data_IF_638213137590
#
_entry.id   IF_638213137590
#
_cell.length_a   1.000
_cell.length_b   1.000
_cell.length_c   1.000
_cell.angle_alpha   90.00
_cell.angle_beta   90.00
_cell.angle_gamma   90.00
#
_symmetry.space_group_name_H-M   'P 1'
#
loop_
_entity.id
_entity.type
_entity.pdbx_description
1 polymer ?
#
# COMPACT_ATOMS: atom_id res chain seq x y z
N UNK A 1 -12.58 10.08 27.02
CA UNK A 1 -12.35 10.85 25.67
C UNK A 1 -10.75 9.91 25.22
N UNK A 2 -11.11 9.16 23.99
CA UNK A 2 -9.96 9.42 23.56
C UNK A 2 -9.07 10.07 22.78
N UNK A 3 -8.19 10.21 22.55
CA UNK A 3 -7.14 11.61 22.23
C UNK A 3 -6.66 11.33 21.26
N UNK A 4 -7.82 11.74 20.30
CA UNK A 4 -7.90 11.48 18.59
C UNK A 4 -6.39 12.84 18.55
N UNK A 5 -5.03 12.13 18.18
CA UNK A 5 -4.05 13.21 17.84
C UNK A 5 -3.90 13.46 16.55
N UNK A 6 -4.28 14.79 16.16
CA UNK A 6 -4.28 15.31 14.63
C UNK A 6 -2.58 15.53 14.29
N UNK A 7 -1.76 14.83 13.51
CA UNK A 7 -0.12 14.82 13.31
C UNK A 7 -0.56 15.81 11.58
N UNK A 8 -0.06 16.99 11.59
CA UNK A 8 0.40 17.52 10.23
C UNK A 8 1.75 18.18 10.30
N UNK A 9 2.48 17.79 8.98
CA UNK A 9 3.78 17.85 8.41
C UNK A 9 3.81 18.11 7.22
N UNK A 10 5.06 19.72 6.96
CA UNK A 10 5.46 19.80 5.88
C UNK A 10 6.55 20.25 5.60
N UNK A 11 6.90 19.99 4.74
CA UNK A 11 8.45 19.46 4.00
C UNK A 11 9.65 18.59 4.27
N UNK A 12 10.42 18.49 4.34
CA UNK A 12 11.52 17.14 4.78
C UNK A 12 11.27 16.95 6.50
N UNK A 13 10.66 16.05 7.07
CA UNK A 13 10.62 16.13 8.38
C UNK A 13 11.53 14.65 8.65
N UNK A 14 12.37 14.87 9.83
CA UNK A 14 13.77 14.02 9.72
C UNK A 14 13.48 13.35 11.64
N UNK A 15 12.13 13.24 12.25
CA UNK A 15 11.90 12.88 12.97
C UNK A 15 11.22 12.01 13.11
N UNK A 16 11.17 10.40 13.59
CA UNK A 16 9.59 9.49 13.23
C UNK A 16 8.27 10.26 13.70
N UNK A 17 7.32 9.68 12.97
CA UNK A 17 6.25 10.28 14.49
C UNK A 17 5.62 8.65 14.90
N UNK A 18 5.36 8.74 16.06
CA UNK A 18 5.09 7.31 16.95
C UNK A 18 3.90 7.90 17.94
N UNK A 19 2.84 7.36 17.34
CA UNK A 19 1.36 7.58 18.26
C UNK A 19 1.35 5.99 19.08
N UNK A 20 0.36 5.73 19.90
CA UNK A 20 -0.05 4.76 20.99
C UNK A 20 -1.75 4.33 20.53
N UNK A 21 -2.32 5.53 20.38
CA UNK A 21 -3.37 5.62 19.82
C UNK A 21 -4.06 5.72 18.38
N UNK A 22 -4.94 6.11 18.44
CA UNK A 22 -5.20 6.11 16.64
C UNK A 22 -5.27 7.62 16.10
N UNK A 23 -4.24 7.64 15.32
CA UNK A 23 -3.98 9.05 15.33
C UNK A 23 -4.50 9.41 13.45
N UNK A 24 -4.40 10.71 13.47
CA UNK A 24 -4.93 11.18 12.34
C UNK A 24 -3.77 11.72 11.53
N UNK A 25 -2.51 11.45 10.56
CA UNK A 25 -1.43 11.66 10.24
C UNK A 25 -1.48 12.47 8.99
N UNK A 26 -1.40 13.92 8.58
CA UNK A 26 -1.12 14.38 6.66
C UNK A 26 0.66 14.83 6.78
N UNK A 27 0.77 14.37 5.53
CA UNK A 27 2.63 14.52 5.63
C UNK A 27 2.91 14.95 4.35
N UNK A 28 3.23 16.19 4.31
CA UNK A 28 3.71 16.61 2.92
C UNK A 28 5.53 16.65 2.47
N UNK A 29 5.83 16.43 1.53
CA UNK A 29 7.27 16.04 1.30
C UNK A 29 7.91 14.96 1.76
N UNK A 30 9.14 14.97 1.97
CA UNK A 30 9.91 13.72 2.38
C UNK A 30 9.64 13.44 3.86
N UNK A 31 9.60 12.34 4.55
CA UNK A 31 9.19 12.28 5.72
C UNK A 31 10.18 10.79 5.83
N UNK A 32 10.31 10.57 7.80
CA UNK A 32 10.61 9.87 8.03
C UNK A 32 9.72 8.18 8.49
N UNK A 33 10.62 6.97 9.06
CA UNK A 33 9.60 6.13 9.16
C UNK A 33 8.00 6.68 10.12
N UNK A 34 6.85 6.16 9.70
CA UNK A 34 5.74 6.18 10.34
C UNK A 34 5.64 4.76 11.86
N UNK A 35 5.57 4.86 12.45
CA UNK A 35 5.62 3.44 13.61
C UNK A 35 4.28 3.56 15.05
N UNK A 36 3.26 2.83 13.83
CA UNK A 36 1.80 3.30 14.71
C UNK A 36 1.68 1.86 15.49
N UNK A 37 0.45 1.47 16.49
CA UNK A 37 0.01 0.71 16.86
C UNK A 37 -1.04 0.52 17.38
N UNK A 38 -2.40 1.66 16.67
CA UNK A 38 -3.74 1.45 16.68
C UNK A 38 -3.88 2.42 15.40
N UNK A 39 -4.98 1.80 15.08
CA UNK A 39 -5.98 1.90 13.83
C UNK A 39 -5.30 3.46 13.02
N UNK A 40 -4.08 3.58 12.57
CA UNK A 40 -4.02 4.94 11.86
C UNK A 40 -4.53 5.17 10.53
N UNK A 41 -4.98 6.86 10.45
CA UNK A 41 -5.27 6.91 9.19
C UNK A 41 -4.18 7.94 8.89
N UNK A 42 -3.82 7.47 8.18
CA UNK A 42 -2.21 8.32 7.35
C UNK A 42 -2.51 8.47 5.97
N UNK A 43 -2.37 9.89 5.72
CA UNK A 43 -2.12 10.91 3.88
C UNK A 43 -0.87 11.33 3.96
N UNK A 44 -0.21 10.58 2.74
CA UNK A 44 0.85 11.53 2.78
C UNK A 44 1.05 11.83 0.86
N UNK A 45 2.00 12.74 0.90
CA UNK A 45 1.67 13.32 -0.50
C UNK A 45 3.56 13.60 -0.24
N UNK A 46 4.46 13.35 -1.48
CA UNK A 46 5.51 13.77 -2.46
C UNK A 46 6.13 12.43 -2.68
N UNK A 47 7.71 12.45 -2.27
CA UNK A 47 8.29 11.54 -2.37
C UNK A 47 8.73 10.88 -1.04
N UNK A 48 8.32 9.42 -0.77
CA UNK A 48 8.57 8.94 0.80
C UNK A 48 9.65 8.10 0.27
N UNK A 49 10.76 8.24 0.78
CA UNK A 49 11.68 7.36 0.83
C UNK A 49 11.99 5.99 2.22
N UNK A 50 11.08 6.13 2.85
CA UNK A 50 10.61 5.55 4.05
C UNK A 50 9.40 4.54 4.16
N UNK A 51 9.12 3.22 4.77
CA UNK A 51 8.32 2.38 5.06
C UNK A 51 7.37 3.12 5.81
N UNK A 52 6.22 2.76 5.97
CA UNK A 52 5.07 2.46 6.89
C UNK A 52 5.34 1.45 7.49
N UNK A 53 5.02 1.40 8.78
CA UNK A 53 5.15 0.11 9.45
C UNK A 53 3.99 0.74 10.32
N UNK A 54 3.30 -0.49 10.26
CA UNK A 54 2.14 -0.61 11.28
C UNK A 54 1.71 -1.87 11.97
N UNK A 55 1.46 -1.69 13.36
CA UNK A 55 1.08 -3.01 14.22
C UNK A 55 -0.22 -2.86 14.77
N UNK A 56 -1.06 -2.48 14.31
CA UNK A 56 -2.64 -1.97 14.09
C UNK A 56 -3.38 -2.23 12.69
N UNK A 57 -4.23 -1.95 12.38
CA UNK A 57 -4.94 -2.05 11.19
C UNK A 57 -5.18 -0.69 9.94
N UNK A 58 -4.09 -0.37 9.98
CA UNK A 58 -4.02 1.12 8.94
C UNK A 58 -4.87 1.33 7.68
N UNK A 59 -5.72 3.03 7.74
CA UNK A 59 -6.06 3.60 6.44
C UNK A 59 -4.69 4.23 6.09
N UNK A 60 -4.55 4.13 5.23
CA UNK A 60 -2.98 4.63 3.93
C UNK A 60 -3.61 5.10 3.04
N UNK A 61 -3.34 6.16 2.98
CA UNK A 61 -3.52 7.13 1.52
C UNK A 61 -1.84 7.77 1.16
N UNK A 62 -1.71 7.47 0.26
CA UNK A 62 -0.38 8.01 -0.49
C UNK A 62 -0.15 8.61 -2.22
N UNK A 63 0.38 9.59 -2.27
CA UNK A 63 0.23 10.24 -3.75
C UNK A 63 2.00 10.87 -4.10
N UNK A 64 2.22 10.21 -4.93
CA UNK A 64 4.09 10.53 -5.49
C UNK A 64 4.37 9.17 -5.34
N UNK A 65 6.04 9.41 -5.39
CA UNK A 65 6.66 8.11 -5.03
C UNK A 65 6.92 7.47 -4.07
N UNK A 66 6.57 6.10 -3.67
CA UNK A 66 6.37 5.49 -2.38
C UNK A 66 7.28 4.33 -2.52
N UNK A 67 8.00 4.23 -0.88
CA UNK A 67 8.67 3.35 -0.53
C UNK A 67 6.78 2.03 -0.28
N UNK A 68 7.58 0.99 0.36
CA UNK A 68 6.11 0.61 0.53
C UNK A 68 5.71 0.32 1.95
N UNK A 69 4.78 -0.35 1.91
CA UNK A 69 3.78 -0.48 3.49
C UNK A 69 4.21 -2.02 3.70
N UNK A 70 4.38 -1.73 4.90
CA UNK A 70 4.77 -3.28 5.64
C UNK A 70 3.66 -3.27 6.74
N UNK A 71 2.69 -4.17 6.63
CA UNK A 71 1.44 -3.81 7.76
C UNK A 71 1.61 -5.39 8.50
N UNK A 72 1.46 -5.48 9.97
CA UNK A 72 1.02 -6.75 10.68
C UNK A 72 -1.07 -7.44 10.49
N UNK A 73 -1.24 -6.37 10.47
CA UNK A 73 -2.71 -6.52 10.62
C UNK A 73 -3.91 -6.14 9.36
N UNK A 74 -4.91 -5.94 9.52
CA UNK A 74 -5.56 -5.82 8.25
C UNK A 74 -5.54 -4.60 8.35
N UNK A 75 -4.85 -4.03 6.60
CA UNK A 75 -5.04 -2.75 6.10
C UNK A 75 -5.48 -2.09 4.82
N UNK A 76 -5.90 -0.88 4.82
CA UNK A 76 -6.75 -0.67 3.57
C UNK A 76 -5.74 0.32 2.79
N UNK A 77 -5.23 -0.02 2.01
CA UNK A 77 -4.16 1.08 1.45
C UNK A 77 -4.69 1.33 -0.41
N UNK A 78 -4.19 2.61 -0.12
CA UNK A 78 -4.35 3.13 -1.40
C UNK A 78 -3.47 4.25 -2.03
N UNK A 79 -3.13 3.89 -3.01
CA UNK A 79 -1.81 4.40 -4.11
C UNK A 79 -1.74 5.20 -5.12
N UNK A 80 -1.61 6.65 -4.81
CA UNK A 80 -1.57 6.93 -6.91
C UNK A 80 -0.16 7.68 -6.86
N UNK A 81 0.25 6.82 -7.92
CA UNK A 81 1.85 7.34 -8.71
C UNK A 81 2.77 6.06 -8.76
N UNK A 82 3.69 6.15 -9.09
CA UNK A 82 4.95 5.27 -9.31
C UNK A 82 5.51 4.28 -8.05
N UNK A 83 5.24 3.39 -8.03
CA UNK A 83 5.65 2.06 -6.90
C UNK A 83 6.67 1.03 -7.08
N UNK A 84 8.26 1.71 -6.35
CA UNK A 84 9.30 1.16 -6.94
C UNK A 84 9.65 0.18 -6.40
N UNK A 85 9.14 -0.40 -4.80
CA UNK A 85 9.63 -1.29 -4.23
C UNK A 85 7.91 -1.83 -3.83
N UNK A 86 8.49 -3.63 -3.47
CA UNK A 86 7.35 -4.36 -2.95
C UNK A 86 6.62 -4.28 -1.81
N UNK A 87 4.78 -4.85 -1.54
CA UNK A 87 4.65 -4.58 -0.35
C UNK A 87 4.49 -5.66 0.35
N UNK A 88 4.92 -5.69 1.65
CA UNK A 88 4.62 -6.76 2.14
C UNK A 88 3.88 -7.18 3.45
N UNK A 89 2.34 -7.61 3.74
CA UNK A 89 1.07 -7.58 3.91
C UNK A 89 1.59 -9.04 4.70
N UNK A 90 1.05 -9.22 5.99
CA UNK A 90 0.35 -10.46 6.65
C UNK A 90 -0.48 -10.86 6.50
N UNK A 91 -1.57 -9.65 6.95
CA UNK A 91 -3.14 -9.95 7.17
C UNK A 91 -4.14 -9.58 5.85
N UNK A 92 -5.04 -10.27 5.83
CA UNK A 92 -6.14 -9.78 5.09
C UNK A 92 -6.39 -8.13 4.25
N UNK A 93 -6.02 -8.19 3.05
CA UNK A 93 -5.58 -5.92 2.90
C UNK A 93 -6.32 -6.09 2.12
N UNK A 94 -6.99 -4.69 1.73
CA UNK A 94 -7.14 -4.58 0.62
C UNK A 94 -6.77 -3.15 0.00
N UNK A 95 -6.15 -3.41 -1.14
CA UNK A 95 -5.05 -2.42 -1.75
C UNK A 95 -5.46 -1.61 -2.97
N UNK A 96 -5.55 -0.61 -3.12
CA UNK A 96 -5.93 0.66 -4.80
C UNK A 96 -4.79 0.97 -4.82
N UNK A 97 -4.62 0.99 -6.19
CA UNK A 97 -3.31 1.24 -6.77
C UNK A 97 -3.65 2.00 -8.01
N UNK A 98 -3.18 3.46 -8.79
CA UNK A 98 -3.36 4.08 -9.97
C UNK A 98 -1.52 4.38 -10.46
N UNK A 99 -1.74 4.47 -11.08
CA UNK A 99 0.06 4.36 -11.99
C UNK A 99 0.72 2.97 -12.39
N UNK A 100 1.72 3.14 -12.41
CA UNK A 100 3.04 2.56 -13.13
C UNK A 100 3.68 1.77 -11.74
N UNK A 101 3.36 0.39 -11.65
CA UNK A 101 3.51 -0.56 -10.41
C UNK A 101 4.64 -1.60 -11.39
N UNK A 102 5.39 -0.98 -10.34
CA UNK A 102 6.94 -1.84 -10.81
C UNK A 102 7.61 -2.92 -10.16
N UNK A 103 6.85 -3.23 -9.43
CA UNK A 103 7.13 -4.16 -8.07
C UNK A 103 5.25 -4.92 -7.92
N UNK A 104 6.00 -6.04 -7.22
CA UNK A 104 4.72 -7.10 -6.50
C UNK A 104 4.26 -6.81 -5.54
N UNK A 105 3.06 -7.05 -5.26
CA UNK A 105 2.31 -6.89 -3.41
C UNK A 105 2.55 -8.47 -3.34
N UNK A 106 3.11 -8.93 -2.10
CA UNK A 106 3.35 -10.29 -1.28
C UNK A 106 2.57 -9.77 -0.43
N UNK A 107 1.34 -11.03 -0.35
CA UNK A 107 0.66 -10.92 0.81
C UNK A 107 0.86 -12.70 1.49
N UNK A 108 0.53 -12.89 2.29
CA UNK A 108 0.62 -14.04 3.29
C UNK A 108 -0.72 -14.58 3.25
N UNK A 109 -1.59 -13.87 3.58
CA UNK A 109 -3.51 -14.01 3.82
C UNK A 109 -3.69 -13.86 2.31
N UNK A 110 -4.88 -13.55 2.22
CA UNK A 110 -5.95 -13.72 1.05
C UNK A 110 -6.50 -11.81 0.41
N UNK A 111 -5.50 -11.32 0.09
CA UNK A 111 -5.84 -10.07 -0.36
C UNK A 111 -6.60 -9.39 -1.69
N UNK A 112 -7.42 -8.30 -1.23
CA UNK A 112 -7.96 -8.02 -2.48
C UNK A 112 -8.01 -6.86 -3.47
N UNK A 113 -7.24 -6.86 -4.04
CA UNK A 113 -6.52 -6.06 -4.94
C UNK A 113 -7.21 -5.47 -6.32
N UNK A 114 -7.02 -4.16 -6.47
CA UNK A 114 -7.50 -3.16 -7.55
C UNK A 114 -6.10 -2.44 -8.30
N UNK A 115 -6.28 -2.64 -9.29
CA UNK A 115 -4.85 -1.52 -9.77
C UNK A 115 -5.00 -0.92 -11.20
N UNK A 116 -5.02 -0.12 -11.59
CA UNK A 116 -5.08 0.95 -12.59
C UNK A 116 -3.79 1.48 -13.57
N UNK A 117 -3.33 1.13 -14.73
CA UNK A 117 -2.01 1.42 -15.23
C UNK A 117 -1.42 0.57 -15.61
N UNK A 118 -0.18 0.45 -15.45
CA UNK A 118 1.00 -0.61 -16.16
C UNK A 118 1.61 -1.60 -14.73
N UNK A 119 1.24 -2.48 -15.15
CA UNK A 119 1.40 -3.48 -13.61
C UNK A 119 2.42 -4.50 -14.30
N UNK A 120 3.32 -4.90 -13.39
CA UNK A 120 4.16 -5.95 -13.20
C UNK A 120 3.56 -7.18 -12.33
N UNK A 121 3.56 -8.33 -12.32
CA UNK A 121 3.50 -9.53 -11.59
C UNK A 121 2.87 -9.25 -10.28
N UNK A 122 1.82 -9.89 -9.69
CA UNK A 122 1.49 -10.29 -8.16
C UNK A 122 1.58 -11.28 -7.79
N UNK A 123 2.99 -11.67 -6.76
CA UNK A 123 3.16 -12.72 -5.73
C UNK A 123 2.51 -13.04 -4.71
N UNK A 124 1.20 -13.93 -4.42
CA UNK A 124 1.07 -13.80 -3.34
C UNK A 124 0.94 -15.47 -2.82
N UNK A 125 0.62 -15.84 -1.28
CA UNK A 125 0.86 -16.90 -0.93
C UNK A 125 -0.38 -17.71 -1.11
N UNK A 126 -2.20 -17.00 -0.74
CA UNK A 126 -3.25 -17.69 -0.93
C UNK A 126 -3.91 -16.61 -1.95
N UNK A 127 -5.27 -16.96 -1.94
CA UNK A 127 -6.59 -16.86 -3.07
C UNK A 127 -6.49 -15.32 -3.13
N UNK A 128 -6.07 -15.03 -3.54
CA UNK A 128 -6.14 -13.83 -4.19
C UNK A 128 -7.45 -12.59 -4.52
N UNK A 129 -8.46 -11.85 -4.59
CA UNK A 129 -9.14 -11.38 -5.47
C UNK A 129 -8.49 -10.28 -6.21
N UNK A 130 -8.39 -10.30 -7.65
CA UNK A 130 -6.95 -9.21 -8.72
C UNK A 130 -8.57 -8.58 -9.66
N UNK A 131 -8.59 -7.03 -9.20
CA UNK A 131 -9.18 -6.48 -10.34
C UNK A 131 -7.74 -5.63 -11.32
N UNK A 132 -7.90 -5.59 -12.51
CA UNK A 132 -6.38 -4.69 -13.19
C UNK A 132 -7.14 -4.24 -14.22
N UNK A 133 -7.08 -2.93 -14.18
CA UNK A 133 -7.24 -2.03 -15.39
C UNK A 133 -5.84 -1.10 -16.35
N UNK A 134 -6.00 -1.38 -17.76
CA UNK A 134 -4.91 -0.80 -18.26
C UNK A 134 -4.08 -1.74 -19.30
N UNK A 135 -2.41 -1.69 -19.07
CA UNK A 135 -1.78 -2.43 -19.67
C UNK A 135 -0.89 -3.81 -18.76
N UNK A 136 -1.56 -4.85 -19.42
CA UNK A 136 -0.95 -5.81 -18.44
C UNK A 136 0.16 -6.88 -18.97
N UNK A 137 1.23 -6.79 -18.21
CA UNK A 137 2.99 -7.36 -19.01
C UNK A 137 3.13 -8.79 -18.71
N UNK A 138 2.21 -9.03 -17.51
CA UNK A 138 2.35 -10.87 -17.11
C UNK A 138 1.39 -11.33 -16.32
N UNK A 139 1.61 -12.83 -16.30
CA UNK A 139 0.24 -13.59 -14.72
C UNK A 139 0.78 -13.12 -13.66
N UNK A 140 -0.73 -13.21 -12.66
CA UNK A 140 -0.17 -12.94 -10.79
C UNK A 140 0.19 -15.12 -11.17
N UNK A 141 0.81 -14.86 -10.44
CA UNK A 141 1.62 -16.08 -9.66
C UNK A 141 1.20 -15.71 -8.06
N UNK A 142 0.23 -17.08 -8.11
CA UNK A 142 -0.44 -17.45 -6.51
C UNK A 142 -0.09 -18.91 -6.43
N UNK A 143 0.17 -19.16 -4.90
CA UNK A 143 0.00 -20.71 -4.42
C UNK A 143 -1.68 -20.84 -3.84
N UNK A 144 -2.25 -20.35 -4.07
CA UNK A 144 -3.88 -20.46 -4.10
C UNK A 144 -4.31 -20.11 -5.36
N UNK A 145 -5.86 -20.71 -5.63
CA UNK A 145 -6.69 -20.61 -6.88
C UNK A 145 -7.29 -19.06 -6.92
N UNK A 146 -6.82 -18.08 -7.64
CA UNK A 146 -6.87 -16.16 -7.73
C UNK A 146 -8.46 -16.24 -8.43
N UNK A 147 -9.40 -15.26 -8.07
CA UNK A 147 -10.01 -14.90 -8.68
C UNK A 147 -9.49 -13.52 -9.13
N UNK A 148 -9.62 -13.54 -10.62
CA UNK A 148 -8.71 -12.65 -11.73
C UNK A 148 -9.40 -11.54 -12.81
N UNK A 149 -10.25 -10.57 -12.48
CA UNK A 149 -10.86 -9.87 -13.59
C UNK A 149 -9.52 -8.82 -14.23
N UNK A 150 -9.69 -8.90 -15.76
CA UNK A 150 -8.89 -7.94 -16.10
C UNK A 150 -9.74 -6.81 -17.66
N UNK A 151 -8.98 -6.18 -17.63
CA UNK A 151 -9.70 -4.91 -18.74
C UNK A 151 -8.44 -4.41 -19.33
N UNK A 152 -8.26 -4.16 -20.77
CA UNK A 152 -7.35 -3.49 -21.14
C UNK A 152 -6.62 -3.94 -22.55
N UNK A 153 -4.51 -3.72 -22.39
CA UNK A 153 -3.80 -4.52 -23.53
C UNK A 153 -3.40 -5.63 -22.83
N UNK A 154 -3.92 -6.90 -23.44
CA UNK A 154 -2.64 -7.74 -22.86
C UNK A 154 -1.81 -7.90 -24.17
N UNK A 155 -0.57 -8.13 -23.18
CA UNK A 155 0.41 -8.95 -24.17
C UNK A 155 0.81 -10.59 -23.74
N UNK A 156 0.39 -10.85 -24.45
CA UNK A 156 0.87 -12.72 -24.27
C UNK A 156 2.50 -12.63 -24.26
N UNK A 157 3.19 -13.39 -23.18
CA UNK A 157 4.31 -13.86 -23.12
C UNK A 157 4.83 -14.82 -23.97
#
# INVERSE_FOLDING_TARGET
LKDESYITQYGDHQKPVNSKDEPYITQYGGHKPVDLNDEPYITQYGDHHKPVDSNGEPYITQYGVHKPVDSKDQSYITQYGDHQKPMNLKDESYITQYGDHQKPVNSKDEPYITQYGGHKPVDLNDEPYITQYGDHHKPVDSNGEPYITQYGVHKPV
#
